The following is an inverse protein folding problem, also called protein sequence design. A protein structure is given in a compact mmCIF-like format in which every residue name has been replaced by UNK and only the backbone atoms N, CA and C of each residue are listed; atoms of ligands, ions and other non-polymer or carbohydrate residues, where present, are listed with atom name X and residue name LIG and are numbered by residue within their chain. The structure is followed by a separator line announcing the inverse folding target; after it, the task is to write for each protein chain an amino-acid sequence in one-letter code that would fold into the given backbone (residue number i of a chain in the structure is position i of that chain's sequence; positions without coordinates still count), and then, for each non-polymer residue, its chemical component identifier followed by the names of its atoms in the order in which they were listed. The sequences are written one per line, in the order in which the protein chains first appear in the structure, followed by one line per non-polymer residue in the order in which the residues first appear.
data_IF_311808238290
#
_entry.id   IF_311808238290
#
_cell.length_a   1.000
_cell.length_b   1.000
_cell.length_c   1.000
_cell.angle_alpha   90.00
_cell.angle_beta   90.00
_cell.angle_gamma   90.00
#
_symmetry.space_group_name_H-M   'P 1'
#
loop_
_entity.id
_entity.type
_entity.pdbx_description
1 polymer ?
#
# COMPACT_ATOMS: atom_id res chain seq x y z
N UNK A 1 -28.19 -22.63 4.86
CA UNK A 1 -26.91 -23.03 5.15
C UNK A 1 -26.30 -21.94 5.59
N UNK A 2 -25.51 -21.82 7.15
CA UNK A 2 -25.00 -20.71 7.47
C UNK A 2 -23.74 -21.32 6.44
N UNK A 3 -23.52 -20.02 6.05
CA UNK A 3 -21.73 -19.97 5.44
C UNK A 3 -21.15 -20.40 6.73
N UNK A 4 -19.77 -20.71 6.35
CA UNK A 4 -19.04 -21.04 7.44
C UNK A 4 -17.65 -20.25 7.10
N UNK A 5 -17.02 -20.03 8.38
CA UNK A 5 -15.71 -19.39 7.57
C UNK A 5 -14.91 -20.22 8.60
N UNK A 6 -13.41 -20.67 7.54
CA UNK A 6 -12.52 -21.35 8.22
C UNK A 6 -11.23 -20.23 8.34
N UNK A 7 -10.12 -21.16 8.78
CA UNK A 7 -9.09 -19.44 9.48
C UNK A 7 -7.81 -20.49 8.72
N UNK A 8 -7.51 -19.71 7.88
CA UNK A 8 -6.01 -20.70 7.02
C UNK A 8 -4.58 -19.51 7.55
N UNK A 9 -3.48 -20.30 7.40
CA UNK A 9 -2.21 -19.95 7.30
C UNK A 9 -2.27 -18.95 6.08
N UNK A 10 -1.17 -17.58 6.31
CA UNK A 10 -1.06 -16.86 5.23
C UNK A 10 -0.04 -17.47 4.36
N UNK A 11 0.28 -18.28 4.80
CA UNK A 11 1.56 -19.65 3.91
C UNK A 11 0.92 -20.23 3.11
N UNK A 12 -0.49 -20.72 3.75
CA UNK A 12 -1.40 -21.92 2.86
C UNK A 12 -1.32 -22.22 1.27
N UNK A 13 -1.32 -23.16 0.61
CA UNK A 13 -1.46 -23.03 -0.79
C UNK A 13 -2.94 -22.64 -1.43
N UNK A 14 -3.35 -22.61 -0.40
CA UNK A 14 -5.45 -21.82 -0.42
C UNK A 14 -5.10 -20.36 -0.71
N UNK A 15 -4.32 -19.85 0.28
CA UNK A 15 -4.34 -18.39 0.02
C UNK A 15 -3.21 -18.17 -0.81
N UNK A 16 -2.43 -18.88 -1.60
CA UNK A 16 -1.74 -18.28 -2.51
C UNK A 16 -2.11 -18.72 -3.97
N UNK A 17 -3.05 -19.35 -4.04
CA UNK A 17 -3.55 -20.26 -4.82
C UNK A 17 -4.77 -18.81 -5.25
N UNK A 18 -5.49 -18.41 -4.27
CA UNK A 18 -6.77 -17.78 -4.64
C UNK A 18 -5.89 -16.74 -5.17
N UNK A 19 -4.93 -15.51 -4.30
CA UNK A 19 -4.54 -14.37 -4.88
C UNK A 19 -3.43 -14.50 -6.01
N UNK A 20 -3.52 -15.78 -6.49
CA UNK A 20 -3.05 -15.66 -8.28
C UNK A 20 -4.13 -16.03 -9.32
N UNK A 21 -4.98 -16.65 -8.86
CA UNK A 21 -6.29 -16.45 -9.34
C UNK A 21 -7.41 -15.47 -9.26
N UNK A 22 -7.06 -14.87 -8.57
CA UNK A 22 -8.29 -13.60 -8.39
C UNK A 22 -7.06 -12.28 -8.82
N UNK A 23 -7.82 -11.91 -9.96
CA UNK A 23 -7.25 -10.86 -10.79
C UNK A 23 -8.26 -9.16 -9.79
N UNK A 24 -6.96 -8.24 -10.24
CA UNK A 24 -7.01 -6.79 -9.83
C UNK A 24 -7.02 -7.09 -7.97
N UNK A 25 -5.99 -7.88 -7.60
CA UNK A 25 -6.10 -7.75 -6.17
C UNK A 25 -4.65 -6.78 -6.08
N UNK A 26 -4.96 -6.26 -5.08
CA UNK A 26 -3.57 -5.07 -4.88
C UNK A 26 -2.32 -5.69 -4.40
N UNK A 27 -1.28 -4.87 -4.63
CA UNK A 27 -0.30 -5.69 -4.25
C UNK A 27 -0.11 -5.95 -2.62
N UNK A 28 -0.26 -5.56 -2.03
CA UNK A 28 -0.71 -4.98 -0.01
C UNK A 28 -1.51 -6.83 0.12
N UNK A 29 -1.85 -7.19 -0.79
CA UNK A 29 -1.83 -8.38 0.32
C UNK A 29 -1.79 -9.81 -0.53
N UNK A 30 -1.24 -9.56 -1.17
CA UNK A 30 0.00 -10.42 -1.42
C UNK A 30 1.03 -11.40 -0.55
N UNK A 31 0.82 -12.43 -0.25
CA UNK A 31 1.47 -13.17 1.34
C UNK A 31 2.60 -12.62 1.16
N UNK A 32 3.76 -12.88 0.05
CA UNK A 32 5.12 -12.04 0.48
C UNK A 32 5.16 -10.80 0.75
N UNK A 33 3.91 -9.96 0.63
CA UNK A 33 4.20 -8.64 0.76
C UNK A 33 3.61 -8.45 2.47
N UNK A 34 2.67 -8.91 2.25
CA UNK A 34 2.54 -8.81 3.92
C UNK A 34 3.25 -9.67 5.08
N UNK A 35 3.85 -10.81 4.59
CA UNK A 35 5.08 -11.17 5.46
C UNK A 35 6.34 -10.26 5.62
N UNK A 36 6.38 -9.79 4.39
CA UNK A 36 7.66 -8.60 4.83
C UNK A 36 7.40 -7.52 5.73
N UNK A 37 6.06 -6.67 5.02
CA UNK A 37 5.65 -5.42 6.10
C UNK A 37 5.24 -5.55 7.33
N UNK A 38 4.90 -7.09 8.20
CA UNK A 38 4.39 -7.77 9.47
C UNK A 38 5.42 -7.39 9.87
N UNK A 39 6.42 -8.22 9.30
CA UNK A 39 7.84 -8.94 10.09
C UNK A 39 6.87 -10.14 11.11
N UNK A 40 5.90 -10.53 10.90
CA UNK A 40 5.77 -11.64 11.62
C UNK A 40 5.73 -12.83 10.83
N UNK A 41 6.35 -14.04 11.73
CA UNK A 41 6.41 -15.13 10.76
C UNK A 41 5.47 -15.99 10.59
N UNK A 42 4.39 -15.66 10.75
CA UNK A 42 2.79 -16.60 10.41
C UNK A 42 1.73 -15.81 10.70
N UNK A 43 0.83 -15.43 9.87
CA UNK A 43 -0.39 -14.52 10.05
C UNK A 43 -1.92 -15.19 9.63
N UNK A 44 -3.09 -15.35 9.98
CA UNK A 44 -3.88 -15.81 9.94
C UNK A 44 -4.32 -14.91 8.69
N UNK A 45 -5.03 -15.76 8.04
CA UNK A 45 -5.99 -15.12 6.92
C UNK A 45 -7.40 -15.93 7.67
N UNK A 46 -8.51 -15.04 7.28
CA UNK A 46 -9.98 -15.27 7.27
C UNK A 46 -10.76 -15.64 6.31
N UNK A 47 -10.98 -16.81 5.90
CA UNK A 47 -12.09 -17.24 4.73
C UNK A 47 -13.54 -17.64 4.57
N UNK A 48 -14.24 -17.19 3.76
CA UNK A 48 -15.45 -17.73 4.05
C UNK A 48 -15.52 -18.89 2.98
N UNK A 49 -16.28 -19.77 3.62
CA UNK A 49 -16.41 -21.84 3.09
C UNK A 49 -17.34 -22.04 3.26
N UNK A 50 -18.31 -22.49 2.05
CA UNK A 50 -19.51 -23.25 1.93
C UNK A 50 -20.39 -22.40 0.49
N UNK A 51 -21.07 -23.49 0.15
CA UNK A 51 -21.45 -22.94 -1.39
C UNK A 51 -22.96 -22.96 -1.05
N UNK A 52 -23.09 -21.38 -1.45
CA UNK A 52 -24.34 -20.85 -2.52
C UNK A 52 -23.76 -21.46 -3.69
N UNK A 53 -23.76 -21.62 -4.82
CA UNK A 53 -23.36 -21.61 -6.10
C UNK A 53 -23.82 -20.11 -6.14
N UNK A 54 -22.10 -19.89 -6.54
CA UNK A 54 -22.52 -18.45 -7.05
C UNK A 54 -21.84 -16.96 -5.90
N UNK A 55 -22.05 -17.42 -4.20
CA UNK A 55 -21.34 -16.56 -3.35
C UNK A 55 -19.94 -16.17 -3.39
N UNK A 56 -19.41 -15.12 -3.33
CA UNK A 56 -18.16 -14.92 -3.22
C UNK A 56 -17.69 -15.49 -2.18
N UNK A 57 -16.12 -15.64 -2.29
CA UNK A 57 -15.12 -16.17 -1.43
C UNK A 57 -14.37 -15.00 -0.99
N UNK A 58 -14.70 -14.51 0.56
CA UNK A 58 -14.12 -13.51 0.76
C UNK A 58 -12.69 -14.20 1.68
N UNK A 59 -11.88 -13.46 1.27
CA UNK A 59 -10.35 -13.28 2.27
C UNK A 59 -10.23 -11.95 3.10
N UNK A 60 -9.63 -12.43 4.73
CA UNK A 60 -9.05 -11.31 5.23
C UNK A 60 -7.94 -11.70 5.82
N UNK A 61 -6.77 -11.20 5.41
CA UNK A 61 -5.56 -11.54 6.13
C UNK A 61 -5.19 -10.52 7.48
N UNK A 62 -5.27 -11.06 8.66
CA UNK A 62 -5.31 -10.74 9.95
C UNK A 62 -4.11 -10.59 10.63
N UNK A 63 -4.01 -8.50 10.68
CA UNK A 63 -2.69 -8.59 11.08
C UNK A 63 -2.90 -7.77 12.68
N UNK A 64 -2.20 -8.95 13.25
CA UNK A 64 -2.69 -8.88 15.05
C UNK A 64 -1.57 -8.61 15.80
N UNK A 65 -0.61 -7.21 15.69
CA UNK A 65 0.47 -6.61 16.42
C UNK A 65 0.45 -7.21 17.93
N UNK A 66 -1.12 -7.10 18.40
CA UNK A 66 -1.31 -8.11 19.86
C UNK A 66 -2.82 -8.56 20.00
N UNK A 67 -3.14 -9.40 20.59
CA UNK A 67 -4.17 -10.12 20.76
C UNK A 67 -5.33 -9.54 20.70
N UNK A 68 -5.23 -7.51 20.93
CA UNK A 68 -6.67 -6.94 21.07
C UNK A 68 -6.48 -5.90 19.61
N UNK A 69 -5.37 -5.84 18.91
CA UNK A 69 -5.17 -4.73 17.50
C UNK A 69 -5.26 -6.00 16.46
N UNK A 70 -6.16 -5.69 15.46
CA UNK A 70 -6.50 -5.91 14.64
C UNK A 70 -6.21 -4.60 13.32
N UNK A 71 -5.01 -4.45 12.97
CA UNK A 71 -4.62 -2.84 12.07
C UNK A 71 -4.48 -3.45 10.91
N UNK A 72 -3.92 -2.25 9.89
CA UNK A 72 -3.35 -2.67 8.77
C UNK A 72 -1.85 -2.69 8.52
N UNK A 73 -1.06 -3.55 7.73
CA UNK A 73 0.61 -3.88 8.16
C UNK A 73 0.92 -2.50 7.86
N UNK A 74 2.26 -1.98 8.35
CA UNK A 74 2.97 -0.58 7.86
C UNK A 74 2.85 -0.82 6.33
N UNK A 75 3.38 0.11 5.69
CA UNK A 75 3.59 0.62 3.97
C UNK A 75 2.47 -0.22 3.33
N UNK A 76 1.62 -0.51 3.77
CA UNK A 76 0.13 -1.07 2.91
C UNK A 76 -1.15 -0.30 2.90
N UNK A 77 -1.38 0.51 2.10
CA UNK A 77 -2.72 1.02 1.98
C UNK A 77 -3.91 0.64 2.16
N UNK A 78 -4.17 -1.01 1.23
CA UNK A 78 -5.49 -1.56 1.96
C UNK A 78 -5.02 -3.12 2.06
N UNK A 79 -5.36 -3.58 3.37
CA UNK A 79 -5.85 -5.00 3.81
C UNK A 79 -6.77 -5.45 4.48
N UNK A 80 -7.66 -4.99 4.56
CA UNK A 80 -8.99 -5.39 4.99
C UNK A 80 -9.79 -6.61 3.97
N UNK A 81 -11.20 -6.98 4.29
CA UNK A 81 -11.50 -7.84 3.68
C UNK A 81 -11.56 -7.81 2.10
N UNK A 82 -11.31 -8.84 1.46
CA UNK A 82 -11.31 -8.92 0.04
C UNK A 82 -11.85 -9.70 -0.54
N UNK A 83 -12.60 -9.93 -1.69
CA UNK A 83 -13.82 -10.82 -2.76
C UNK A 83 -12.88 -11.28 -3.88
N UNK A 84 -12.97 -12.30 -4.04
CA UNK A 84 -12.35 -12.86 -5.81
C UNK A 84 -13.91 -12.38 -6.88
N UNK A 85 -14.78 -11.42 -6.84
CA UNK A 85 -15.74 -10.81 -7.30
C UNK A 85 -15.52 -9.13 -6.90
N UNK A 86 -14.96 -8.68 -7.84
CA UNK A 86 -14.86 -7.08 -7.70
C UNK A 86 -16.62 -6.87 -7.45
N UNK A 87 -16.80 -6.48 -6.22
CA UNK A 87 -17.94 -5.78 -5.68
C UNK A 87 -18.45 -4.18 -6.54
N UNK A 88 -18.17 -4.15 -8.08
CA UNK A 88 -17.70 -2.65 -8.26
C UNK A 88 -19.05 -2.24 -8.51
N UNK A 89 -19.03 -0.98 -8.04
CA UNK A 89 -20.06 -0.15 -7.44
C UNK A 89 -20.61 0.42 -9.04
N UNK A 90 -21.75 -0.48 -9.61
CA UNK A 90 -22.24 -0.18 -11.02
C UNK A 90 -22.28 -0.79 -11.98
N UNK A 91 -21.88 -2.24 -10.93
CA UNK A 91 -22.37 -3.61 -11.83
C UNK A 91 -24.18 -3.33 -12.37
N UNK A 92 -24.35 -3.72 -13.95
CA UNK A 92 -25.22 -3.75 -14.38
C UNK A 92 -25.78 -4.85 -14.91
N UNK A 93 -26.92 -5.31 -15.01
CA UNK A 93 -28.03 -5.42 -13.99
C UNK A 93 -27.65 -5.74 -12.29
N UNK A 94 -28.63 -5.33 -11.34
CA UNK A 94 -28.05 -5.63 -10.09
C UNK A 94 -28.28 -6.79 -9.68
N UNK A 95 -27.73 -7.68 -9.70
CA UNK A 95 -27.69 -8.90 -8.96
C UNK A 95 -28.50 -8.79 -7.54
N UNK A 96 -29.75 -9.19 -6.51
CA UNK A 96 -30.22 -9.26 -5.53
C UNK A 96 -29.63 -10.00 -4.76
N UNK A 97 -29.33 -11.52 -5.60
CA UNK A 97 -29.08 -12.85 -4.60
C UNK A 97 -27.48 -12.48 -4.27
N UNK A 98 -26.96 -12.45 -5.21
CA UNK A 98 -25.34 -12.24 -5.22
C UNK A 98 -25.25 -11.36 -3.87
N UNK A 99 -25.73 -10.34 -4.34
CA UNK A 99 -25.63 -8.59 -3.05
C UNK A 99 -25.78 -9.41 -1.69
N UNK A 100 -27.25 -9.86 -1.81
CA UNK A 100 -27.83 -11.32 -0.69
C UNK A 100 -26.50 -12.02 0.17
N UNK A 101 -25.36 -12.86 -0.90
CA UNK A 101 -24.75 -13.76 -0.13
C UNK A 101 -23.33 -13.43 0.10
N UNK A 102 -23.16 -12.01 -0.40
CA UNK A 102 -21.87 -11.04 -0.22
C UNK A 102 -22.41 -10.40 1.25
N UNK A 103 -23.00 -9.63 1.09
CA UNK A 103 -23.32 -8.94 3.08
C UNK A 103 -23.64 -10.17 3.73
N UNK A 104 -24.21 -11.78 3.37
CA UNK A 104 -23.83 -12.28 4.75
C UNK A 104 -22.42 -13.06 4.88
N UNK A 105 -21.38 -13.15 3.60
CA UNK A 105 -20.17 -13.62 3.75
C UNK A 105 -19.33 -12.54 4.70
N UNK A 106 -19.67 -11.20 4.50
CA UNK A 106 -19.02 -10.34 5.51
C UNK A 106 -19.82 -10.15 6.84
N UNK A 107 -20.78 -10.60 6.98
CA UNK A 107 -21.18 -10.86 8.36
C UNK A 107 -20.48 -12.04 9.12
N UNK A 108 -20.63 -12.99 8.01
CA UNK A 108 -19.88 -14.60 8.65
C UNK A 108 -18.41 -14.05 8.86
N UNK A 109 -17.59 -12.87 8.26
CA UNK A 109 -16.36 -13.22 8.50
C UNK A 109 -16.19 -12.32 10.04
N UNK A 110 -17.09 -11.31 9.95
CA UNK A 110 -17.14 -10.23 11.13
C UNK A 110 -17.41 -11.14 12.43
N UNK A 111 -18.55 -11.83 12.45
CA UNK A 111 -18.52 -13.14 13.74
C UNK A 111 -17.02 -14.20 13.81
N UNK A 112 -16.64 -14.53 12.61
CA UNK A 112 -15.36 -15.23 13.18
C UNK A 112 -14.19 -14.46 13.95
N UNK A 113 -14.18 -12.88 13.95
CA UNK A 113 -13.15 -12.51 14.00
C UNK A 113 -13.07 -12.91 15.81
N UNK A 114 -11.56 -12.72 16.58
CA UNK A 114 -11.37 -12.97 17.48
C UNK A 114 -11.80 -11.76 18.80
N UNK A 115 -12.51 -12.46 19.19
CA UNK A 115 -13.19 -12.13 20.52
C UNK A 115 -12.48 -11.60 21.74
N UNK A 116 -11.33 -11.32 21.57
CA UNK A 116 -10.47 -10.72 22.42
C UNK A 116 -10.17 -9.03 21.41
N UNK A 117 -9.94 -9.01 20.62
CA UNK A 117 -10.26 -7.92 19.88
C UNK A 117 -10.35 -6.60 20.60
N UNK A 118 -10.25 -5.68 20.41
CA UNK A 118 -11.23 -4.30 20.98
C UNK A 118 -10.55 -2.83 20.37
N UNK A 119 -9.49 -3.21 18.97
CA UNK A 119 -9.53 -2.28 18.08
C UNK A 119 -9.45 -2.83 16.85
N UNK A 120 -10.13 -2.33 16.02
CA UNK A 120 -10.18 -2.83 14.30
C UNK A 120 -9.77 -1.82 13.68
N UNK A 121 -8.80 -1.93 12.78
CA UNK A 121 -8.64 -0.87 11.66
C UNK A 121 -8.57 -1.63 10.44
N UNK A 122 -9.38 -1.31 9.44
CA UNK A 122 -9.67 -2.16 7.67
C UNK A 122 -9.49 -0.52 7.04
N UNK A 123 -8.61 -1.18 6.00
CA UNK A 123 -8.85 -0.09 4.58
C UNK A 123 -9.55 -0.78 3.49
N UNK A 124 -10.30 -0.92 2.87
CA UNK A 124 -11.01 -1.05 1.70
C UNK A 124 -10.26 -0.73 0.23
N UNK A 125 -10.05 -1.81 -0.50
CA UNK A 125 -9.49 -1.45 -2.07
C UNK A 125 -10.31 -0.68 -2.61
N UNK A 126 -9.78 0.47 -3.66
CA UNK A 126 -10.56 1.07 -4.31
C UNK A 126 -11.93 1.23 -4.58
N UNK A 127 -11.83 0.10 -5.27
CA UNK A 127 -13.18 -0.43 -5.76
C UNK A 127 -14.45 -0.94 -5.13
N UNK A 128 -13.95 -0.84 -3.82
CA UNK A 128 -14.78 -1.84 -2.79
C UNK A 128 -15.47 -1.06 -1.72
N UNK A 129 -16.73 -0.38 -2.53
CA UNK A 129 -17.33 0.44 -1.73
C UNK A 129 -18.66 -0.25 -0.82
N UNK A 130 -19.11 -1.11 -1.39
CA UNK A 130 -20.19 -2.38 -0.40
C UNK A 130 -19.62 -3.19 0.79
N UNK A 131 -19.36 -1.92 1.90
CA UNK A 131 -19.01 -2.86 3.18
C UNK A 131 -20.49 -2.15 3.87
N UNK A 132 -21.18 -3.17 4.17
CA UNK A 132 -22.65 -3.13 4.95
C UNK A 132 -21.62 -3.48 6.53
N UNK A 133 -22.04 -2.56 7.43
CA UNK A 133 -21.00 -3.12 8.85
C UNK A 133 -21.85 -4.19 9.47
N UNK A 134 -20.97 -5.25 9.53
CA UNK A 134 -21.19 -6.53 10.24
C UNK A 134 -20.97 -6.06 11.65
N UNK A 135 -21.59 -6.54 12.68
CA UNK A 135 -21.04 -6.25 13.98
C UNK A 135 -19.69 -7.10 13.97
N UNK A 136 -19.08 -6.55 15.11
CA UNK A 136 -17.78 -6.90 15.48
C UNK A 136 -17.44 -7.09 16.94
N UNK A 137 -16.45 -7.59 17.57
CA UNK A 137 -15.85 -7.86 19.24
C UNK A 137 -16.02 -6.60 19.35
N UNK A 138 -15.36 -5.11 19.06
CA UNK A 138 -14.48 -4.44 19.35
C UNK A 138 -15.79 -3.19 19.30
N UNK A 139 -17.56 -3.41 18.04
CA UNK A 139 -18.26 -2.67 18.41
C UNK A 139 -18.93 -2.10 17.24
N UNK A 140 -19.15 -1.44 16.92
CA UNK A 140 -19.90 -0.92 15.34
C UNK A 140 -18.34 0.08 14.70
N UNK A 141 -18.78 0.04 13.68
CA UNK A 141 -17.64 1.01 12.46
C UNK A 141 -18.00 2.29 12.32
N UNK A 142 -17.05 2.74 12.77
CA UNK A 142 -16.63 3.83 12.09
C UNK A 142 -15.97 4.37 10.78
N UNK A 143 -16.39 4.86 9.57
CA UNK A 143 -16.09 5.14 8.40
C UNK A 143 -15.61 6.24 7.98
N UNK A 144 -14.64 6.39 7.26
CA UNK A 144 -13.42 7.74 6.68
C UNK A 144 -13.30 7.48 5.72
N UNK A 145 -12.57 8.52 4.69
CA UNK A 145 -12.68 8.73 3.75
C UNK A 145 -11.12 9.15 3.14
N UNK A 146 -10.51 8.24 2.46
CA UNK A 146 -8.85 8.71 2.54
C UNK A 146 -9.05 8.66 0.84
N UNK A 147 -7.94 9.10 -0.09
CA UNK A 147 -7.70 9.07 -0.90
C UNK A 147 -6.12 8.90 -1.21
N UNK A 148 -6.16 8.10 -2.76
CA UNK A 148 -4.63 8.09 -2.98
C UNK A 148 -4.90 8.85 -4.05
N UNK A 149 -3.79 8.76 -5.39
CA UNK A 149 -4.23 9.27 -6.24
C UNK A 149 -3.11 8.79 -7.21
N UNK A 150 -3.39 8.47 -8.73
CA UNK A 150 -3.51 7.56 -9.50
C UNK A 150 -3.01 8.32 -10.71
N UNK A 151 -2.04 7.93 -11.61
CA UNK A 151 -1.77 8.35 -12.84
C UNK A 151 -1.55 7.28 -14.03
N UNK A 152 -2.61 7.85 -14.83
CA UNK A 152 -2.31 6.84 -15.89
C UNK A 152 -1.19 7.04 -17.05
N UNK A 153 -0.38 6.06 -16.98
CA UNK A 153 0.97 5.80 -17.74
C UNK A 153 0.87 5.58 -19.08
N UNK A 154 0.10 5.07 -19.90
CA UNK A 154 -0.77 4.54 -21.04
C UNK A 154 -0.94 5.95 -22.01
N UNK A 155 -0.70 6.97 -21.00
CA UNK A 155 -1.48 8.37 -21.72
C UNK A 155 -0.07 8.90 -23.03
N UNK A 156 0.48 8.53 -23.60
CA UNK A 156 1.70 9.13 -24.94
C UNK A 156 1.76 10.54 -24.27
N UNK A 157 0.62 11.47 -24.71
CA UNK A 157 0.79 13.19 -24.38
C UNK A 157 0.46 13.28 -22.86
N UNK A 158 1.44 12.14 -21.50
CA UNK A 158 1.75 12.15 -20.22
C UNK A 158 1.89 13.38 -19.85
N UNK A 159 3.25 14.03 -20.11
CA UNK A 159 3.94 15.30 -20.15
C UNK A 159 2.86 16.36 -20.18
N UNK A 160 1.93 16.50 -21.56
CA UNK A 160 1.81 18.01 -21.40
C UNK A 160 0.28 17.65 -20.19
N UNK A 161 0.37 16.73 -19.51
CA UNK A 161 -0.50 17.05 -18.27
C UNK A 161 0.24 17.40 -17.03
N UNK A 162 1.37 17.53 -17.24
CA UNK A 162 2.55 18.58 -16.50
C UNK A 162 1.93 20.15 -15.89
N UNK A 163 1.89 20.24 -15.01
CA UNK A 163 2.02 21.77 -14.97
C UNK A 163 2.95 22.42 -14.99
N UNK A 164 2.66 24.05 -14.80
CA UNK A 164 4.55 24.77 -15.35
C UNK A 164 5.32 24.58 -14.14
N UNK A 165 5.14 24.40 -13.25
CA UNK A 165 5.84 24.06 -12.14
C UNK A 165 6.64 22.94 -12.26
N UNK A 166 5.97 21.72 -12.98
CA UNK A 166 6.68 20.35 -12.90
C UNK A 166 7.55 20.59 -14.12
N UNK A 167 7.26 21.21 -15.13
CA UNK A 167 8.67 21.41 -16.29
C UNK A 167 9.39 22.33 -15.99
N UNK A 168 9.01 23.15 -15.29
CA UNK A 168 10.11 24.15 -14.29
C UNK A 168 11.22 23.28 -13.56
N UNK A 169 10.67 22.47 -12.89
CA UNK A 169 11.58 21.42 -12.12
C UNK A 169 12.31 20.98 -12.93
N UNK A 170 11.78 20.15 -13.97
CA UNK A 170 11.90 18.99 -14.48
C UNK A 170 13.44 19.67 -15.53
N UNK A 171 13.11 21.08 -16.00
CA UNK A 171 14.42 21.84 -17.15
C UNK A 171 15.70 22.36 -16.06
N UNK A 172 14.83 22.93 -14.61
CA UNK A 172 16.20 22.94 -13.71
C UNK A 172 16.98 21.62 -13.53
N UNK A 173 16.10 20.72 -13.19
CA UNK A 173 17.25 18.96 -12.57
C UNK A 173 17.50 18.90 -13.66
N UNK A 174 17.76 18.72 -15.12
CA UNK A 174 18.27 18.07 -15.95
C UNK A 174 19.53 19.24 -15.63
N UNK A 175 20.01 20.81 -15.62
CA UNK A 175 21.00 21.17 -15.64
C UNK A 175 21.92 20.85 -14.55
N UNK A 176 21.98 20.48 -13.71
CA UNK A 176 22.55 20.37 -12.71
C UNK A 176 23.31 18.94 -12.90
N UNK A 177 23.04 18.33 -13.89
CA UNK A 177 23.65 16.76 -14.16
C UNK A 177 23.58 15.81 -13.12
N UNK A 178 22.13 15.57 -12.20
CA UNK A 178 22.30 14.61 -11.41
C UNK A 178 22.81 13.31 -11.75
N UNK A 179 23.17 12.19 -11.44
CA UNK A 179 23.84 10.87 -11.55
C UNK A 179 22.32 9.48 -10.97
N UNK A 180 21.63 9.35 -11.97
CA UNK A 180 20.74 8.12 -11.62
C UNK A 180 21.49 7.07 -11.42
N UNK A 181 21.31 6.38 -9.95
CA UNK A 181 21.27 5.66 -9.57
C UNK A 181 20.04 4.56 -9.06
N UNK A 182 20.50 3.19 -10.18
CA UNK A 182 19.11 1.77 -10.09
C UNK A 182 19.65 0.99 -9.57
N UNK A 183 18.67 0.58 -8.31
CA UNK A 183 18.93 -0.67 -7.86
C UNK A 183 19.13 -2.29 -9.09
N UNK A 184 20.33 -2.94 -8.67
CA UNK A 184 20.69 -4.18 -9.17
C UNK A 184 20.88 -5.54 -8.64
N UNK A 185 21.31 -6.65 -8.92
CA UNK A 185 21.69 -7.29 -7.99
C UNK A 185 22.46 -7.04 -6.96
N UNK A 186 23.88 -6.21 -7.68
CA UNK A 186 25.06 -6.43 -6.92
C UNK A 186 25.17 -5.27 -6.14
N UNK A 187 24.01 -3.97 -6.11
CA UNK A 187 23.71 -3.00 -5.60
C UNK A 187 22.88 -2.85 -4.61
N UNK A 188 21.73 -3.85 -4.77
CA UNK A 188 20.83 -3.40 -3.94
C UNK A 188 20.63 -3.24 -2.69
N UNK A 189 21.79 -3.69 -1.95
CA UNK A 189 21.87 -3.70 -0.36
C UNK A 189 22.45 -1.94 -0.08
N UNK A 190 22.95 -1.68 -0.51
CA UNK A 190 23.82 -0.23 -0.57
C UNK A 190 22.52 0.89 -1.03
N UNK A 191 21.87 0.44 -1.85
CA UNK A 191 20.45 1.97 -2.84
C UNK A 191 19.58 1.49 -1.33
N UNK A 192 19.18 0.03 -0.88
CA UNK A 192 18.45 -0.19 0.37
C UNK A 192 18.82 1.16 1.25
N UNK A 193 19.79 0.61 1.39
CA UNK A 193 20.46 1.57 2.54
C UNK A 193 21.10 2.86 2.71
N UNK A 194 20.96 3.61 1.04
CA UNK A 194 21.08 4.56 0.76
C UNK A 194 19.79 5.54 0.98
N UNK A 195 18.14 4.86 0.52
CA UNK A 195 17.02 5.33 0.76
C UNK A 195 16.95 5.50 2.11
N UNK A 196 16.76 4.78 3.02
CA UNK A 196 16.30 4.26 4.33
C UNK A 196 16.72 5.79 4.90
N UNK A 197 18.07 5.78 5.13
CA UNK A 197 18.64 7.29 5.44
C UNK A 197 18.11 8.42 5.14
N UNK A 198 17.95 8.42 3.66
CA UNK A 198 17.42 9.45 2.67
C UNK A 198 16.03 10.00 3.25
N UNK A 199 14.80 8.51 3.54
CA UNK A 199 13.40 8.38 4.05
C UNK A 199 13.56 9.11 5.80
N UNK A 200 14.49 8.45 6.05
CA UNK A 200 14.86 9.02 7.81
C UNK A 200 14.82 10.65 7.77
N UNK A 201 15.84 10.64 7.39
CA UNK A 201 16.40 12.43 7.00
C UNK A 201 14.89 13.58 6.91
N UNK A 202 14.51 12.53 6.02
CA UNK A 202 12.73 13.34 5.45
C UNK A 202 11.86 13.39 6.21
N UNK A 203 12.11 12.39 7.00
CA UNK A 203 10.68 12.33 7.89
C UNK A 203 10.93 13.24 9.28
N UNK A 204 12.06 13.33 9.88
CA UNK A 204 12.73 13.92 10.71
C UNK A 204 12.43 15.20 10.72
N UNK A 205 12.59 15.89 9.32
CA UNK A 205 12.59 17.28 8.83
C UNK A 205 10.90 17.86 8.95
N UNK A 206 10.05 16.93 8.65
CA UNK A 206 8.52 16.66 8.39
C UNK A 206 7.68 17.43 9.69
N UNK A 207 8.91 16.39 10.91
CA UNK A 207 8.04 16.20 12.27
C UNK A 207 7.05 15.15 11.74
N UNK A 208 6.97 14.07 10.59
CA UNK A 208 6.42 13.12 10.62
C UNK A 208 6.59 11.34 11.71
N UNK A 209 5.92 10.82 11.74
CA UNK A 209 5.81 9.36 12.54
C UNK A 209 7.31 8.63 12.38
N UNK A 210 7.52 8.29 12.86
CA UNK A 210 8.75 7.30 13.27
C UNK A 210 8.67 6.17 11.73
N UNK A 211 9.83 5.79 11.02
CA UNK A 211 9.74 5.10 9.81
C UNK A 211 10.45 3.74 10.70
N UNK A 212 9.37 3.16 9.41
CA UNK A 212 9.27 1.69 9.89
C UNK A 212 10.44 1.09 9.14
N UNK A 213 11.32 1.42 8.96
CA UNK A 213 12.71 0.79 8.73
C UNK A 213 13.05 -0.51 8.39
N UNK A 214 12.75 -1.03 9.53
CA UNK A 214 12.89 -3.17 9.28
C UNK A 214 11.82 -3.40 8.35
N UNK A 215 10.78 -2.95 8.13
CA UNK A 215 9.70 -3.33 7.32
C UNK A 215 9.91 -2.85 6.54
N UNK A 216 10.48 -1.74 6.49
CA UNK A 216 10.53 -1.29 5.05
C UNK A 216 11.67 -1.70 4.08
N UNK A 217 12.61 -2.28 4.51
CA UNK A 217 13.91 -2.70 4.11
C UNK A 217 13.54 -4.60 3.72
N UNK A 218 12.88 -4.96 4.73
CA UNK A 218 12.01 -6.29 4.28
C UNK A 218 11.66 -6.05 3.15
N UNK A 219 10.81 -5.11 3.08
CA UNK A 219 9.59 -4.88 1.20
C UNK A 219 10.38 -5.01 0.15
N UNK A 220 11.38 -3.77 0.35
CA UNK A 220 12.57 -3.57 -0.72
C UNK A 220 13.08 -4.69 -0.78
N UNK A 221 13.78 -5.43 -0.13
CA UNK A 221 14.35 -6.82 -0.35
C UNK A 221 13.83 -7.65 -1.13
N UNK A 222 12.20 -7.83 -0.64
CA UNK A 222 11.49 -9.42 -1.23
C UNK A 222 11.05 -8.94 -2.47
N UNK A 223 10.63 -7.46 -2.92
CA UNK A 223 10.32 -7.23 -4.29
C UNK A 223 11.55 -7.08 -5.06
N UNK A 224 12.82 -6.39 -4.66
CA UNK A 224 13.96 -6.76 -5.62
C UNK A 224 14.57 -8.32 -6.31
N UNK A 225 14.18 -8.92 -4.80
CA UNK A 225 14.36 -10.39 -5.20
C UNK A 225 13.64 -11.47 -6.31
N UNK A 226 12.38 -10.66 -6.64
CA UNK A 226 11.68 -11.35 -7.31
C UNK A 226 10.97 -10.24 -8.55
N UNK A 227 11.75 -9.25 -8.60
CA UNK A 227 12.10 -8.54 -10.00
C UNK A 227 10.45 -7.87 -9.90
N UNK A 228 10.00 -7.74 -8.72
CA UNK A 228 8.77 -6.55 -8.81
C UNK A 228 8.86 -5.69 -8.28
N UNK A 229 10.21 -4.70 -8.49
CA UNK A 229 10.07 -3.14 -7.81
C UNK A 229 11.78 -2.74 -8.07
N UNK A 230 11.82 -1.50 -7.33
CA UNK A 230 12.98 -1.20 -7.98
C UNK A 230 13.33 0.18 -6.87
N UNK A 231 14.50 0.34 -6.43
CA UNK A 231 14.80 1.12 -5.77
C UNK A 231 15.90 2.30 -6.81
N UNK A 232 15.07 3.60 -7.12
CA UNK A 232 16.15 5.01 -7.62
C UNK A 232 16.42 5.97 -6.76
N UNK A 233 17.51 5.85 -7.37
CA UNK A 233 18.17 7.69 -6.21
C UNK A 233 18.48 8.05 -7.24
N UNK A 234 18.70 9.57 -6.92
CA UNK A 234 19.47 10.52 -8.05
C UNK A 234 20.62 11.65 -7.02
N UNK A 235 22.26 10.81 -7.09
CA UNK A 235 23.33 11.33 -6.67
C UNK A 235 23.41 12.81 -7.11
N UNK A 236 24.37 13.95 -6.24
CA UNK A 236 24.96 15.29 -6.53
C UNK A 236 26.37 14.81 -7.30
N UNK A 237 26.20 15.14 -8.30
CA UNK A 237 27.76 15.02 -9.36
C UNK A 237 28.66 15.91 -8.41
N UNK A 238 28.46 16.67 -7.48
CA UNK A 238 29.53 17.07 -6.08
C UNK A 238 30.38 15.65 -5.37
N UNK A 239 29.39 15.64 -4.70
CA UNK A 239 29.48 14.81 -3.48
C UNK A 239 29.33 13.22 -3.47
N UNK A 240 28.86 13.03 -4.75
CA UNK A 240 28.35 11.52 -4.70
C UNK A 240 26.87 10.76 -3.99
N UNK A 241 26.54 12.05 -3.13
CA UNK A 241 25.67 11.47 -2.40
C UNK A 241 24.18 11.67 -2.66
N UNK A 242 23.04 10.97 -2.48
CA UNK A 242 21.85 10.55 -2.82
C UNK A 242 20.87 12.20 -2.39
N UNK A 243 20.30 12.82 -3.23
CA UNK A 243 20.06 13.88 -2.87
C UNK A 243 18.04 13.60 -3.08
N UNK A 244 17.58 12.75 -3.73
CA UNK A 244 16.86 12.26 -3.86
C UNK A 244 16.70 10.61 -4.26
N UNK A 245 15.70 9.82 -3.48
CA UNK A 245 15.30 8.88 -4.09
C UNK A 245 13.93 8.09 -3.45
N UNK A 246 13.30 6.90 -4.10
CA UNK A 246 12.04 6.06 -3.96
C UNK A 246 12.66 4.63 -4.51
N UNK A 247 11.11 4.17 -3.84
CA UNK A 247 11.16 2.83 -3.89
C UNK A 247 9.75 2.75 -4.30
N UNK A 248 9.79 2.05 -5.74
CA UNK A 248 8.33 1.81 -6.32
C UNK A 248 8.04 -0.24 -6.57
N UNK A 249 7.28 -0.31 -5.84
CA UNK A 249 7.43 -1.51 -6.45
C UNK A 249 5.96 -1.92 -7.27
N UNK A 250 5.95 -3.13 -7.94
CA UNK A 250 4.65 -3.14 -8.95
C UNK A 250 4.31 -4.53 -9.03
N UNK A 251 2.67 -4.87 -9.41
CA UNK A 251 1.94 -5.67 -9.53
C UNK A 251 0.49 -5.57 -10.25
N UNK A 252 0.93 -6.38 -11.23
CA UNK A 252 -0.49 -6.90 -11.95
C UNK A 252 -0.65 -5.48 -12.73
N UNK A 253 0.18 -4.59 -13.54
CA UNK A 253 0.60 -3.96 -14.05
C UNK A 253 0.02 -2.04 -13.31
N UNK A 254 0.32 -2.28 -11.93
CA UNK A 254 0.19 -1.37 -11.31
C UNK A 254 1.51 -0.93 -10.61
N UNK A 255 2.10 0.02 -10.49
CA UNK A 255 3.14 0.32 -9.91
C UNK A 255 2.74 1.23 -8.97
N UNK A 256 3.47 1.21 -7.46
CA UNK A 256 3.20 1.49 -6.20
C UNK A 256 4.41 2.31 -5.81
N UNK A 257 4.23 4.07 -5.18
CA UNK A 257 5.33 4.50 -4.94
C UNK A 257 4.94 4.32 -3.07
N UNK A 258 5.75 3.37 -2.55
CA UNK A 258 5.97 2.94 -1.14
C UNK A 258 6.59 4.03 -0.42
N UNK A 259 7.63 4.19 -0.87
CA UNK A 259 8.48 5.52 0.11
C UNK A 259 9.80 6.24 -0.69
N UNK A 260 9.46 7.63 -0.33
CA UNK A 260 10.42 8.56 -0.81
C UNK A 260 11.19 9.30 -0.56
N UNK A 261 12.19 10.08 -0.26
CA UNK A 261 13.09 11.10 0.68
C UNK A 261 13.80 12.17 -0.38
N UNK A 262 14.29 12.89 0.33
CA UNK A 262 14.83 14.20 -0.31
C UNK A 262 15.42 14.74 0.22
N UNK A 263 16.84 15.30 0.10
CA UNK A 263 17.68 16.44 0.85
C UNK A 263 17.25 17.92 1.21
N UNK A 264 17.44 18.80 1.99
CA UNK A 264 16.95 19.79 1.63
C UNK A 264 18.36 20.69 1.41
N UNK A 265 18.62 20.57 0.08
CA UNK A 265 19.68 21.04 -0.67
C UNK A 265 19.30 21.89 -1.68
N UNK A 266 20.18 22.52 -2.41
CA UNK A 266 19.95 23.21 -3.51
C UNK A 266 19.69 21.95 -5.23
N UNK A 267 20.24 21.63 -4.81
CA UNK A 267 20.11 20.50 -5.92
C UNK A 267 18.83 19.39 -5.44
N UNK A 268 18.73 19.08 -4.29
CA UNK A 268 17.70 18.76 -3.99
C UNK A 268 16.17 18.84 -4.16
N UNK A 269 15.79 20.14 -4.83
CA UNK A 269 14.91 21.02 -4.32
C UNK A 269 14.16 20.91 -5.53
N UNK A 270 14.53 20.09 -6.78
CA UNK A 270 13.58 20.03 -7.88
C UNK A 270 13.86 18.77 -8.19
N UNK A 271 14.96 17.81 -7.85
CA UNK A 271 15.29 16.22 -7.82
C UNK A 271 14.36 15.70 -8.12
N UNK A 272 12.78 15.46 -6.89
CA UNK A 272 12.22 14.59 -6.99
C UNK A 272 11.02 14.45 -8.26
N UNK A 273 10.98 15.96 -8.96
CA UNK A 273 10.30 15.68 -10.21
C UNK A 273 10.55 15.18 -11.26
N UNK A 274 12.38 14.90 -11.34
CA UNK A 274 13.15 14.16 -12.28
C UNK A 274 12.98 12.59 -11.91
N UNK A 275 13.43 12.02 -10.74
CA UNK A 275 13.14 10.66 -9.54
C UNK A 275 11.58 10.32 -10.48
N UNK A 276 10.92 10.89 -10.06
CA UNK A 276 9.53 10.62 -10.39
C UNK A 276 9.37 10.40 -12.20
N UNK A 277 9.64 11.18 -12.92
CA UNK A 277 9.76 11.28 -14.24
C UNK A 277 10.30 10.20 -14.75
N UNK A 278 11.68 10.03 -14.55
CA UNK A 278 12.72 8.90 -14.75
C UNK A 278 11.48 7.17 -14.24
N UNK A 279 10.71 7.53 -12.78
CA UNK A 279 10.61 6.23 -12.64
C UNK A 279 8.92 6.04 -13.46
N UNK A 280 8.06 6.68 -13.83
CA UNK A 280 7.00 6.42 -14.58
C UNK A 280 7.55 6.19 -16.21
N UNK A 281 8.32 6.50 -16.44
CA UNK A 281 9.56 5.56 -17.86
C UNK A 281 9.48 4.47 -17.49
N UNK A 282 10.46 3.94 -16.59
CA UNK A 282 10.51 2.71 -15.97
C UNK A 282 9.53 2.03 -15.70
N UNK A 283 8.56 2.27 -15.46
CA UNK A 283 7.22 1.65 -14.83
C UNK A 283 6.32 0.99 -15.97
N UNK A 284 6.62 1.87 -17.20
CA UNK A 284 6.04 1.64 -18.52
C UNK A 284 6.57 0.25 -19.54
N UNK A 285 8.08 0.78 -19.05
CA UNK A 285 9.08 -0.49 -19.81
C UNK A 285 8.66 -1.74 -18.63
N UNK A 286 8.56 -1.98 -17.65
CA UNK A 286 8.53 -2.91 -16.99
C UNK A 286 6.84 -3.50 -17.06
N UNK A 287 5.96 -2.74 -17.77
CA UNK A 287 4.62 -2.92 -18.24
C UNK A 287 3.49 -2.74 -17.40
N UNK A 288 3.93 -1.56 -16.54
CA UNK A 288 3.04 -0.86 -15.72
C UNK A 288 2.14 -0.10 -16.54
N UNK A 289 0.71 -0.09 -16.82
CA UNK A 289 0.15 1.21 -16.95
C UNK A 289 -0.78 2.30 -15.85
N UNK A 290 -0.91 1.67 -14.73
CA UNK A 290 -1.05 3.07 -13.71
C UNK A 290 0.03 3.15 -12.65
N UNK A 291 0.21 4.37 -12.10
CA UNK A 291 1.19 4.86 -10.98
C UNK A 291 0.18 5.09 -10.35
N UNK A 292 0.50 4.30 -9.00
CA UNK A 292 -0.22 4.77 -7.27
C UNK A 292 1.00 5.62 -6.61
N UNK A 293 0.32 6.72 -6.43
CA UNK A 293 1.27 7.55 -5.98
C UNK A 293 0.87 7.25 -3.88
N UNK A 294 0.12 6.24 -4.01
CA UNK A 294 0.10 5.94 -2.93
C UNK A 294 -0.64 7.22 -2.00
N UNK A 295 -1.77 7.28 -0.67
CA UNK A 295 -2.15 7.75 -0.39
C UNK A 295 -1.95 9.30 0.57
N UNK A 296 -1.79 10.57 0.01
CA UNK A 296 -1.41 11.49 1.23
C UNK A 296 -2.70 12.37 1.30
N UNK A 297 -2.96 12.72 2.75
CA UNK A 297 -4.12 13.27 3.30
C UNK A 297 -3.27 14.86 3.68
N UNK A 298 -2.38 14.91 3.18
CA UNK A 298 -1.18 16.37 3.34
C UNK A 298 -1.71 17.21 2.19
N UNK A 299 -2.29 17.94 2.23
CA UNK A 299 -2.71 19.22 1.77
C UNK A 299 -1.25 19.54 -0.09
N UNK A 300 0.00 19.85 1.04
CA UNK A 300 0.54 19.85 0.06
C UNK A 300 1.19 18.99 -0.92
N UNK A 301 1.56 17.47 -0.26
CA UNK A 301 1.57 16.44 -0.96
C UNK A 301 0.85 16.30 -2.05
N UNK A 302 -0.69 15.89 -1.64
CA UNK A 302 -1.31 16.07 -3.30
C UNK A 302 -1.43 17.02 -3.47
N UNK A 303 -1.43 18.03 -3.72
CA UNK A 303 -1.10 18.80 -4.59
C UNK A 303 0.37 18.49 -5.46
N UNK A 304 1.25 18.14 -5.33
CA UNK A 304 1.76 18.07 -5.82
C UNK A 304 1.96 16.56 -6.32
N UNK A 305 1.36 15.60 -6.10
CA UNK A 305 1.12 14.67 -7.22
C UNK A 305 0.18 15.18 -8.29
N UNK A 306 -0.97 15.67 -7.89
CA UNK A 306 -1.91 16.43 -9.09
C UNK A 306 -1.19 17.69 -10.31
N UNK A 307 -0.17 17.87 -9.77
CA UNK A 307 0.82 18.48 -10.77
C UNK A 307 1.36 17.76 -12.03
N UNK A 308 1.68 16.38 -11.32
CA UNK A 308 1.81 15.54 -12.44
C UNK A 308 -0.03 15.18 -13.36
N UNK A 309 -0.26 15.33 -13.49
CA UNK A 309 -1.94 14.80 -13.86
C UNK A 309 -2.51 13.50 -12.75
N UNK A 310 -1.68 13.55 -11.89
CA UNK A 310 -2.26 12.40 -11.25
C UNK A 310 -4.31 13.09 -10.32
N UNK A 311 -5.06 11.53 -10.45
CA UNK A 311 -6.38 11.85 -9.90
C UNK A 311 -6.52 11.44 -8.60
N UNK A 312 -6.85 12.20 -8.03
CA UNK A 312 -7.06 11.30 -6.63
C UNK A 312 -8.78 10.19 -6.69
N UNK A 313 -8.29 9.34 -6.07
CA UNK A 313 -9.17 8.14 -6.00
C UNK A 313 -9.61 8.05 -4.34
N UNK A 314 -10.81 7.86 -4.25
CA UNK A 314 -11.06 7.39 -2.42
C UNK A 314 -10.96 6.27 -2.19
N UNK A 315 -11.13 5.93 -1.16
CA UNK A 315 -10.93 4.71 -0.41
C UNK A 315 -11.67 4.07 1.00
N UNK A 316 -12.27 3.67 1.39
CA UNK A 316 -12.84 3.93 2.56
C UNK A 316 -12.00 3.07 3.64
N UNK A 317 -11.76 3.68 5.04
CA UNK A 317 -10.97 3.58 6.31
C UNK A 317 -11.78 3.14 7.03
N UNK A 318 -12.09 1.85 7.64
CA UNK A 318 -13.20 1.21 8.61
C UNK A 318 -12.33 1.27 10.07
N UNK A 319 -13.34 1.63 11.38
CA UNK A 319 -12.57 1.51 12.20
C UNK A 319 -13.55 1.20 13.64
N UNK A 320 -12.91 0.20 14.36
CA UNK A 320 -14.31 -0.40 15.20
C UNK A 320 -13.11 -0.18 16.78
N UNK A 321 -14.15 0.07 17.54
CA UNK A 321 -13.61 -0.32 19.08
C UNK A 321 -12.10 1.43 19.57
N UNK A 322 -11.89 0.97 20.38
CA UNK A 322 -11.32 2.53 21.61
C UNK A 322 -9.65 1.93 21.71
N UNK A 323 -8.70 2.64 21.01
CA UNK A 323 -7.63 2.07 21.78
C UNK A 323 -7.48 3.22 23.08
N UNK A 324 -6.74 2.07 24.16
CA UNK A 324 -6.55 2.67 25.58
C UNK A 324 -5.13 3.00 25.55
N UNK A 325 -4.87 3.80 26.70
CA UNK A 325 -3.48 4.01 26.54
C UNK A 325 -2.51 2.74 27.03
N UNK A 326 -2.76 1.86 27.93
CA UNK A 326 -1.95 0.56 27.92
C UNK A 326 -2.24 -0.08 26.56
N UNK A 327 -2.95 -0.25 25.54
CA UNK A 327 -3.16 -0.97 24.29
C UNK A 327 -2.01 -0.16 23.34
N UNK A 328 -2.03 1.58 23.37
CA UNK A 328 -1.13 2.56 22.62
C UNK A 328 0.08 1.57 22.75
N UNK A 329 0.62 1.62 24.53
CA UNK A 329 2.20 1.33 24.88
C UNK A 329 2.42 0.00 24.05
N UNK A 330 1.26 -1.27 24.67
CA UNK A 330 1.33 -2.41 23.96
C UNK A 330 2.37 -2.49 22.34
N UNK A 331 0.67 -1.99 21.41
CA UNK A 331 1.33 -1.30 19.89
C UNK A 331 2.95 -0.87 19.81
N UNK A 332 2.96 0.17 20.83
CA UNK A 332 4.21 1.00 20.30
C UNK A 332 5.57 -0.20 20.81
N UNK A 333 5.49 -0.54 22.19
CA UNK A 333 6.55 -1.85 22.07
C UNK A 333 6.57 -3.09 21.13
N UNK A 334 5.59 -2.96 20.45
CA UNK A 334 5.39 -4.45 19.03
C UNK A 334 6.22 -3.55 18.12
N UNK A 335 6.07 -2.09 17.48
CA UNK A 335 6.75 -1.69 16.80
C UNK A 335 8.28 -1.67 16.91
N UNK A 336 8.97 -0.89 18.40
CA UNK A 336 9.67 -0.98 18.68
C UNK A 336 10.51 -2.17 18.17
N UNK A 337 10.21 -3.40 18.77
CA UNK A 337 11.08 -4.90 18.21
C UNK A 337 10.86 -5.50 17.03
N UNK A 338 9.52 -4.65 16.13
CA UNK A 338 9.50 -5.68 15.00
C UNK A 338 9.33 -4.87 13.70
N UNK A 339 9.72 -3.56 13.66
CA UNK A 339 8.91 -2.84 12.61
C UNK A 339 10.37 -1.24 12.24
N UNK A 340 10.68 -1.19 13.80
CA UNK A 340 11.46 0.29 13.30
C UNK A 340 13.07 -0.75 13.55
#
# INVERSE_FOLDING_TARGET
MSLAVDRLSLSSEQYTRWCAETRSLPLYVQPWWLQAASGMGEMDVLTTTGSKEGAPTLMWPLFMPTRRHLIVPPNCQSAGPLSDRSGAVGEKPFDRDRYIAHLAAMQALGEALPSSLRYIEAHLPLEYWDWLPCETPAGAWRSSVAYTHLLDLTNSARTELYNKSITSKLRYASRINLQALWSNATNRATCIDMLIDLCHTSLQRSGGDRLCASSLRRLMTAALERQQGVVHLLLSPTTGRPVAGAFVAYHDGIAYYIAGGQERCREGRDAVALLLDNLFGWCLEAGCHTFDFEGSMQSGIAFFFRNFGAVPHPYLRLQAGRQTLAMRLQLRRYYLQHLY
#
